data_IF_833995103213
#
_entry.id   IF_833995103213
#
_cell.length_a   1.000
_cell.length_b   1.000
_cell.length_c   1.000
_cell.angle_alpha   90.00
_cell.angle_beta   90.00
_cell.angle_gamma   90.00
#
_symmetry.space_group_name_H-M   'P 1'
#
loop_
_entity.id
_entity.type
_entity.pdbx_description
1 polymer ?
#
# COMPACT_ATOMS: atom_id res chain seq x y z
N UNK A 1 14.02 50.13 2.91
CA UNK A 1 13.08 50.26 1.50
C UNK A 1 12.57 48.98 0.52
N UNK A 2 11.42 48.70 0.33
CA UNK A 2 10.60 47.90 0.07
C UNK A 2 11.27 47.22 -1.40
N UNK A 3 12.05 45.91 -1.56
CA UNK A 3 11.97 45.25 -2.37
C UNK A 3 11.04 43.96 -2.61
N UNK A 4 11.59 43.35 -4.23
CA UNK A 4 11.22 42.11 -5.25
C UNK A 4 12.02 41.45 -5.06
N UNK A 5 11.62 40.01 -5.15
CA UNK A 5 12.63 38.67 -5.87
C UNK A 5 11.62 38.25 -7.00
N UNK A 6 12.31 37.87 -7.74
CA UNK A 6 11.62 36.88 -8.70
C UNK A 6 12.20 34.91 -8.66
N UNK A 7 11.13 34.39 -8.70
CA UNK A 7 11.51 32.97 -8.20
C UNK A 7 11.38 32.14 -9.37
N UNK A 8 11.96 31.33 -9.70
CA UNK A 8 11.65 30.18 -10.88
C UNK A 8 12.65 29.04 -9.93
N UNK A 9 11.41 28.19 -10.33
CA UNK A 9 12.15 26.40 -10.22
C UNK A 9 13.14 26.22 -11.11
N UNK A 10 13.58 24.72 -10.19
CA UNK A 10 14.77 23.85 -11.17
C UNK A 10 15.11 23.85 -12.08
N UNK A 11 13.53 23.79 -13.28
CA UNK A 11 13.67 23.96 -14.36
C UNK A 11 13.52 24.62 -15.50
N UNK A 12 13.90 26.40 -14.35
CA UNK A 12 14.02 27.80 -14.94
C UNK A 12 12.47 27.69 -15.21
N UNK A 13 11.40 27.58 -14.62
CA UNK A 13 9.65 28.09 -14.78
C UNK A 13 9.52 29.49 -13.96
N UNK A 14 9.17 30.71 -14.27
CA UNK A 14 9.34 31.76 -14.18
C UNK A 14 7.72 31.63 -13.00
N UNK A 15 7.89 31.96 -11.73
CA UNK A 15 6.34 31.81 -10.91
C UNK A 15 6.00 33.13 -10.84
N UNK A 16 4.89 33.63 -11.78
CA UNK A 16 5.30 35.35 -11.58
C UNK A 16 3.91 35.25 -10.81
N UNK A 17 3.16 34.51 -10.26
CA UNK A 17 2.87 34.83 -8.94
C UNK A 17 3.72 35.06 -7.55
N UNK A 18 4.24 35.04 -7.82
CA UNK A 18 5.54 34.99 -6.61
C UNK A 18 5.78 36.66 -6.19
N UNK A 19 5.39 37.14 -5.92
CA UNK A 19 5.49 38.28 -6.08
C UNK A 19 5.39 39.57 -4.35
N UNK A 20 5.92 38.78 -3.56
CA UNK A 20 6.03 39.09 -2.20
C UNK A 20 7.07 40.74 -2.37
N UNK A 21 6.42 41.74 -1.47
CA UNK A 21 7.70 42.59 -0.90
C UNK A 21 7.78 42.28 0.34
N UNK A 22 9.49 42.48 0.10
CA UNK A 22 10.54 42.51 1.58
C UNK A 22 11.06 43.93 1.91
N UNK A 23 10.82 44.19 3.36
CA UNK A 23 11.44 45.75 3.63
C UNK A 23 12.62 45.23 3.84
N UNK A 24 13.83 45.97 4.27
CA UNK A 24 15.03 45.66 5.16
C UNK A 24 15.67 44.84 5.91
N UNK A 25 14.54 44.54 6.90
CA UNK A 25 14.63 43.75 7.80
C UNK A 25 14.08 42.73 7.52
N UNK A 26 13.84 41.88 6.49
CA UNK A 26 13.24 40.73 6.33
C UNK A 26 14.31 39.80 6.21
N UNK A 27 13.78 38.69 6.40
CA UNK A 27 14.33 37.56 6.87
C UNK A 27 14.69 36.55 5.60
N UNK A 28 15.73 35.57 5.84
CA UNK A 28 15.90 34.59 5.47
C UNK A 28 14.65 33.13 5.27
N UNK A 29 14.38 33.36 6.88
CA UNK A 29 12.87 32.39 7.32
C UNK A 29 11.44 33.22 6.60
N UNK A 30 11.36 34.06 6.76
CA UNK A 30 9.89 34.55 5.93
C UNK A 30 10.32 34.72 4.46
N UNK A 31 11.62 34.95 4.00
CA UNK A 31 11.33 34.45 2.41
C UNK A 31 11.34 32.66 2.21
N UNK A 32 11.62 32.03 3.07
CA UNK A 32 11.15 30.59 2.74
C UNK A 32 9.73 30.59 3.11
N UNK A 33 9.12 31.16 3.93
CA UNK A 33 7.47 30.97 4.41
C UNK A 33 6.91 30.97 2.88
N UNK A 34 7.48 32.45 2.56
CA UNK A 34 6.45 33.00 1.34
C UNK A 34 6.67 31.58 -0.15
N UNK A 35 7.62 31.42 -0.09
CA UNK A 35 7.96 30.26 -1.04
C UNK A 35 7.22 29.20 -0.77
N UNK A 36 7.67 28.61 0.63
CA UNK A 36 6.71 27.60 0.67
C UNK A 36 4.89 27.48 0.84
N UNK A 37 4.13 28.61 0.88
CA UNK A 37 2.68 29.34 0.59
C UNK A 37 2.61 28.77 -0.42
N UNK A 38 3.38 29.27 -1.64
CA UNK A 38 2.99 29.11 -3.32
C UNK A 38 3.49 27.74 -3.92
N UNK A 39 4.79 26.91 -3.53
CA UNK A 39 5.19 26.11 -4.05
C UNK A 39 4.93 24.44 -2.99
N UNK A 40 4.99 25.03 -2.05
CA UNK A 40 4.69 23.96 -0.51
C UNK A 40 5.39 23.16 -0.43
N UNK A 41 7.13 23.82 -1.00
CA UNK A 41 8.25 23.31 -0.41
C UNK A 41 8.01 23.58 1.47
N UNK A 42 8.30 22.40 2.09
CA UNK A 42 8.46 22.73 3.92
C UNK A 42 10.32 23.91 3.80
N UNK A 43 10.46 24.66 4.46
CA UNK A 43 11.43 25.42 4.86
C UNK A 43 13.16 24.47 4.77
N UNK A 44 13.03 23.28 5.35
CA UNK A 44 13.96 22.70 5.99
C UNK A 44 14.65 21.69 4.25
N UNK A 45 13.68 22.03 2.84
CA UNK A 45 13.58 20.98 2.08
C UNK A 45 13.94 22.19 0.74
N UNK A 46 14.28 23.57 1.29
CA UNK A 46 14.03 24.68 0.02
C UNK A 46 15.99 24.79 0.15
N UNK A 47 16.58 24.95 -1.01
CA UNK A 47 17.29 25.23 -1.95
C UNK A 47 17.24 26.39 -2.59
N UNK A 48 17.92 27.20 -1.95
CA UNK A 48 17.71 28.70 -2.69
C UNK A 48 19.28 29.16 -3.68
N UNK A 49 19.38 29.53 -4.71
CA UNK A 49 20.52 29.75 -5.67
C UNK A 49 20.52 31.12 -6.72
N UNK A 50 21.24 31.76 -6.50
CA UNK A 50 21.62 32.78 -7.26
C UNK A 50 21.19 32.23 -9.21
N UNK A 51 21.32 33.42 -9.75
CA UNK A 51 21.43 32.61 -11.36
C UNK A 51 22.69 32.59 -11.60
N UNK A 52 23.48 32.76 -10.94
CA UNK A 52 25.04 32.43 -11.18
C UNK A 52 25.01 30.80 -10.41
N UNK A 53 24.67 30.24 -10.11
CA UNK A 53 24.42 29.16 -9.02
C UNK A 53 24.95 28.92 -8.10
N UNK A 54 25.19 29.98 -7.42
CA UNK A 54 25.78 30.65 -5.83
C UNK A 54 24.67 29.99 -4.91
N UNK A 55 24.84 29.32 -4.01
CA UNK A 55 24.16 28.73 -2.80
C UNK A 55 23.99 30.34 -1.85
N UNK A 56 22.49 30.82 -1.75
CA UNK A 56 22.08 31.37 -0.77
C UNK A 56 21.68 30.56 0.27
N UNK A 57 23.04 30.81 1.43
CA UNK A 57 22.94 30.07 2.64
C UNK A 57 23.17 31.09 3.52
N UNK A 58 21.85 31.05 5.27
CA UNK A 58 22.36 31.66 5.86
C UNK A 58 21.60 31.15 7.46
N UNK A 59 21.45 31.76 8.40
CA UNK A 59 20.72 31.25 9.39
C UNK A 59 19.51 31.92 9.44
N UNK A 60 18.29 31.14 9.56
CA UNK A 60 16.69 31.85 9.61
C UNK A 60 16.83 33.02 9.70
N UNK A 61 17.31 33.92 11.01
CA UNK A 61 17.45 35.21 11.17
C UNK A 61 18.65 36.25 10.13
N UNK A 62 19.30 35.74 9.50
CA UNK A 62 19.92 36.39 8.62
C UNK A 62 19.22 37.02 7.44
N UNK A 63 19.26 38.20 7.98
CA UNK A 63 18.63 39.39 6.83
C UNK A 63 19.17 39.60 5.82
N UNK A 64 17.43 39.27 4.55
CA UNK A 64 18.07 39.44 2.81
C UNK A 64 18.79 40.44 2.25
N UNK A 65 19.13 41.38 3.04
CA UNK A 65 20.04 42.73 3.06
C UNK A 65 21.35 41.79 3.21
N UNK A 66 21.63 41.49 4.34
CA UNK A 66 22.70 40.74 4.40
C UNK A 66 23.14 40.11 3.63
N UNK A 67 22.25 38.98 2.66
CA UNK A 67 22.60 38.06 1.85
C UNK A 67 23.01 38.45 0.51
N UNK A 68 22.95 40.06 0.61
CA UNK A 68 23.54 41.08 -0.69
C UNK A 68 22.39 40.68 -1.68
N UNK A 69 20.98 40.59 -1.45
CA UNK A 69 19.70 40.46 -2.34
C UNK A 69 18.98 41.92 -2.74
N UNK A 70 19.02 41.83 -3.90
CA UNK A 70 18.59 43.38 -4.14
C UNK A 70 16.95 43.27 -5.41
N UNK A 71 16.84 44.45 -5.16
CA UNK A 71 15.10 44.44 -5.93
C UNK A 71 15.29 44.20 -7.26
N UNK A 72 14.53 43.15 -8.05
CA UNK A 72 14.98 42.29 -8.90
C UNK A 72 15.33 41.31 -8.84
N UNK A 73 16.25 40.75 -8.19
CA UNK A 73 17.03 39.34 -8.24
C UNK A 73 16.12 38.39 -8.56
N UNK A 74 17.11 37.49 -8.99
CA UNK A 74 16.14 36.33 -9.49
C UNK A 74 17.23 35.32 -8.13
N UNK A 75 15.64 34.55 -7.81
CA UNK A 75 16.23 33.20 -6.76
C UNK A 75 15.65 32.05 -7.60
N UNK A 76 16.37 31.10 -7.61
CA UNK A 76 16.42 29.74 -8.27
C UNK A 76 15.97 29.13 -7.07
N UNK A 77 14.56 28.68 -6.69
CA UNK A 77 14.49 27.33 -5.83
C UNK A 77 14.29 25.83 -6.43
N UNK A 78 15.10 24.92 -5.42
CA UNK A 78 15.07 23.39 -5.48
C UNK A 78 14.79 22.97 -4.12
N UNK A 79 13.89 21.99 -4.70
CA UNK A 79 13.72 21.07 -3.60
C UNK A 79 14.46 19.95 -3.26
N UNK A 80 15.34 19.76 -2.01
CA UNK A 80 16.79 19.23 -1.72
C UNK A 80 16.76 17.78 -2.40
N UNK A 81 15.68 16.79 -2.09
CA UNK A 81 15.38 16.08 -2.77
C UNK A 81 14.85 15.81 -4.54
N UNK A 82 15.21 16.72 -5.01
CA UNK A 82 15.40 16.50 -6.69
C UNK A 82 16.07 15.54 -7.13
N UNK A 83 17.39 15.66 -6.91
CA UNK A 83 18.37 14.56 -7.67
C UNK A 83 18.10 13.29 -6.92
N UNK A 84 17.31 13.07 -6.31
CA UNK A 84 16.34 11.66 -5.58
C UNK A 84 15.78 10.92 -6.37
N UNK A 85 14.98 11.93 -6.93
CA UNK A 85 14.07 11.64 -8.26
C UNK A 85 14.32 11.26 -9.09
N UNK A 86 15.75 11.75 -9.80
CA UNK A 86 16.45 11.52 -11.32
C UNK A 86 17.28 9.95 -11.16
N UNK A 87 17.66 9.67 -10.08
CA UNK A 87 18.22 8.40 -8.96
C UNK A 87 17.06 7.37 -9.21
N UNK A 88 15.57 7.78 -9.02
CA UNK A 88 14.62 6.41 -9.11
C UNK A 88 14.55 6.75 -10.30
N UNK A 89 14.06 7.77 -11.33
CA UNK A 89 14.29 7.41 -12.67
C UNK A 89 14.89 6.26 -13.27
N UNK A 90 16.28 6.63 -13.09
CA UNK A 90 17.42 5.76 -13.47
C UNK A 90 17.80 4.38 -12.98
N UNK A 91 17.29 4.25 -11.67
CA UNK A 91 17.00 2.69 -11.68
C UNK A 91 15.36 2.06 -11.79
N UNK A 92 14.35 2.35 -12.02
CA UNK A 92 13.13 2.23 -12.78
C UNK A 92 13.61 1.74 -14.11
N UNK A 93 14.50 2.58 -15.04
CA UNK A 93 14.84 2.05 -16.03
C UNK A 93 15.97 0.91 -16.04
N UNK A 94 16.94 0.85 -15.45
CA UNK A 94 17.33 -0.59 -15.04
C UNK A 94 16.63 -1.73 -14.93
N UNK A 95 15.76 -1.46 -13.63
CA UNK A 95 15.02 -2.48 -13.04
C UNK A 95 13.91 -3.03 -13.99
N UNK A 96 13.58 -2.15 -15.32
CA UNK A 96 13.03 -2.68 -16.64
C UNK A 96 13.52 -3.75 -17.70
N UNK A 97 14.85 -3.08 -17.34
CA UNK A 97 15.69 -4.45 -18.28
C UNK A 97 15.79 -5.96 -18.30
N UNK A 98 15.01 -6.28 -19.15
CA UNK A 98 14.68 -7.84 -19.04
C UNK A 98 15.86 -8.94 -18.97
N UNK A 99 16.63 -8.56 -19.54
CA UNK A 99 17.42 -9.36 -19.92
C UNK A 99 19.06 -9.31 -18.27
N UNK A 100 18.83 -8.59 -17.51
CA UNK A 100 19.55 -8.11 -16.32
C UNK A 100 18.71 -9.20 -15.38
N UNK A 101 19.50 -9.86 -14.94
CA UNK A 101 19.28 -10.32 -12.83
C UNK A 101 19.13 -8.81 -12.35
N UNK A 102 18.15 -8.58 -11.76
CA UNK A 102 18.10 -6.78 -11.00
C UNK A 102 18.46 -7.62 -9.68
N UNK A 103 19.05 -7.24 -9.22
CA UNK A 103 19.50 -7.53 -7.57
C UNK A 103 18.64 -6.92 -6.68
N UNK A 104 17.66 -7.84 -5.85
CA UNK A 104 16.89 -7.20 -5.16
C UNK A 104 17.52 -5.99 -4.05
N UNK A 105 18.35 -5.87 -3.71
CA UNK A 105 19.08 -4.46 -2.91
C UNK A 105 18.55 -3.25 -3.84
N UNK A 106 18.91 -3.15 -4.97
CA UNK A 106 18.82 -1.93 -6.11
C UNK A 106 16.92 -1.92 -6.40
N UNK A 107 16.15 -2.80 -6.37
CA UNK A 107 14.62 -2.72 -6.43
C UNK A 107 14.72 -2.04 -4.93
N UNK A 108 15.22 -2.25 -3.93
CA UNK A 108 14.70 -1.99 -2.35
C UNK A 108 15.05 -0.69 -1.94
N UNK A 109 16.08 -0.44 -2.44
CA UNK A 109 16.89 1.11 -2.45
C UNK A 109 16.08 1.69 -3.29
N UNK A 110 15.39 1.42 -4.72
CA UNK A 110 14.43 2.42 -5.15
C UNK A 110 12.95 2.52 -4.27
N UNK A 111 12.44 1.71 -3.73
CA UNK A 111 11.24 1.78 -2.99
C UNK A 111 11.93 3.10 -1.76
N UNK A 112 13.07 2.81 -0.93
CA UNK A 112 13.27 3.47 0.01
C UNK A 112 13.57 4.78 -0.58
N UNK A 113 14.03 5.26 -1.68
CA UNK A 113 14.44 6.85 -2.21
C UNK A 113 12.70 7.50 -2.44
N UNK A 114 11.50 6.25 -3.23
CA UNK A 114 10.52 6.77 -3.04
C UNK A 114 9.85 7.13 -1.58
N UNK A 115 9.94 6.20 -0.78
CA UNK A 115 9.73 6.77 0.46
C UNK A 115 9.97 7.77 0.86
N UNK A 116 11.24 8.05 0.78
CA UNK A 116 12.19 9.47 1.13
C UNK A 116 11.88 10.50 0.44
N UNK A 117 11.33 10.18 -0.34
CA UNK A 117 10.70 11.85 -1.56
C UNK A 117 9.17 11.68 -1.15
N UNK A 118 8.19 11.01 -0.53
CA UNK A 118 6.90 10.65 0.19
C UNK A 118 7.20 11.33 1.57
N UNK A 119 7.77 11.07 2.65
CA UNK A 119 8.28 11.69 3.39
C UNK A 119 8.45 13.39 3.77
N UNK A 120 9.34 13.37 2.57
CA UNK A 120 9.42 15.10 2.41
C UNK A 120 8.92 15.82 1.53
N UNK A 121 7.16 15.30 1.60
CA UNK A 121 6.53 15.91 0.69
C UNK A 121 6.60 16.34 -0.69
N UNK A 122 7.57 15.96 -1.17
CA UNK A 122 7.89 16.10 -2.74
C UNK A 122 7.20 15.64 -3.77
N UNK A 123 5.84 15.01 -3.44
CA UNK A 123 5.01 15.43 -5.22
C UNK A 123 3.88 16.11 -4.21
N UNK A 124 3.97 16.92 -3.06
CA UNK A 124 2.99 18.01 -2.95
C UNK A 124 3.23 19.06 -3.83
N UNK A 125 5.13 19.28 -4.48
CA UNK A 125 5.09 20.55 -4.91
C UNK A 125 5.20 19.47 -6.43
N UNK A 126 5.80 18.45 -6.51
CA UNK A 126 5.79 18.42 -7.78
C UNK A 126 4.97 17.07 -8.31
N UNK A 127 3.44 17.58 -8.16
CA UNK A 127 2.39 16.42 -8.46
C UNK A 127 1.73 16.00 -9.52
N UNK A 128 2.79 16.13 -10.43
CA UNK A 128 2.64 15.44 -12.01
C UNK A 128 3.26 14.31 -11.69
N UNK A 129 4.41 14.43 -10.93
CA UNK A 129 5.11 12.89 -11.32
C UNK A 129 4.81 11.99 -9.92
N UNK A 130 3.33 12.25 -9.75
CA UNK A 130 2.65 11.37 -8.70
C UNK A 130 2.31 9.76 -9.32
N UNK A 131 1.61 9.71 -10.59
CA UNK A 131 1.65 9.16 -11.53
C UNK A 131 2.47 8.09 -11.72
N UNK A 132 3.75 8.55 -11.95
CA UNK A 132 4.48 8.10 -12.56
C UNK A 132 5.35 7.24 -11.17
N UNK A 133 5.40 8.31 -10.31
CA UNK A 133 5.43 7.45 -9.14
C UNK A 133 5.04 6.19 -8.59
N UNK A 134 3.50 6.02 -8.73
CA UNK A 134 3.08 5.10 -8.22
C UNK A 134 3.33 3.65 -9.57
N UNK A 135 3.51 3.99 -10.33
CA UNK A 135 3.74 3.06 -11.42
C UNK A 135 5.71 2.40 -11.48
N UNK A 136 6.10 3.67 -11.12
CA UNK A 136 7.65 3.19 -10.73
C UNK A 136 7.32 1.51 -9.58
N UNK A 137 6.33 2.57 -8.18
CA UNK A 137 6.54 2.05 -6.72
C UNK A 137 5.80 0.27 -7.38
N UNK A 138 4.62 0.52 -7.75
CA UNK A 138 3.88 -0.72 -8.27
C UNK A 138 5.30 -2.18 -9.21
N UNK A 139 5.56 -1.42 -10.11
CA UNK A 139 6.92 -2.24 -10.92
C UNK A 139 7.37 -2.82 -10.18
N UNK A 140 8.76 -1.87 -9.50
CA UNK A 140 9.45 -1.95 -8.37
C UNK A 140 8.79 -3.11 -7.29
N UNK A 141 7.84 -3.48 -6.49
CA UNK A 141 6.83 -4.48 -5.94
C UNK A 141 6.89 -5.41 -6.30
N UNK A 142 7.18 -5.86 -8.13
CA UNK A 142 6.73 -6.93 -8.32
C UNK A 142 8.24 -7.45 -8.44
N UNK A 143 9.58 -7.37 -8.15
CA UNK A 143 10.55 -7.46 -8.18
C UNK A 143 11.26 -8.23 -6.54
N UNK A 144 10.69 -8.06 -5.63
CA UNK A 144 10.02 -8.62 -4.73
C UNK A 144 9.25 -9.83 -4.60
N UNK A 145 8.73 -10.23 -5.77
CA UNK A 145 7.43 -11.31 -5.88
C UNK A 145 8.03 -12.58 -6.56
N UNK A 146 9.26 -12.96 -5.49
CA UNK A 146 9.62 -14.43 -5.23
C UNK A 146 8.12 -14.91 -4.73
N UNK A 147 7.46 -14.53 -4.24
CA UNK A 147 6.50 -15.12 -3.38
C UNK A 147 5.20 -15.33 -4.35
N UNK A 148 5.29 -14.86 -5.73
CA UNK A 148 4.07 -14.24 -6.73
C UNK A 148 4.20 -15.53 -7.54
N UNK A 149 5.34 -15.99 -8.13
CA UNK A 149 5.97 -17.08 -8.82
C UNK A 149 5.22 -18.70 -7.96
N UNK A 150 5.63 -18.65 -6.90
CA UNK A 150 5.42 -19.52 -5.66
C UNK A 150 4.19 -19.49 -5.30
N UNK A 151 3.51 -18.57 -5.13
CA UNK A 151 1.90 -18.13 -5.07
C UNK A 151 1.12 -18.86 -5.79
N UNK A 152 1.39 -18.57 -7.12
CA UNK A 152 0.67 -18.95 -8.91
C UNK A 152 1.00 -20.48 -7.95
N UNK A 153 1.97 -21.04 -8.63
CA UNK A 153 2.55 -22.19 -8.48
C UNK A 153 1.50 -23.05 -7.46
N UNK A 154 1.63 -22.66 -6.22
CA UNK A 154 0.68 -23.18 -5.08
C UNK A 154 -0.54 -22.87 -5.50
N UNK A 155 -1.20 -22.01 -5.67
CA UNK A 155 -2.56 -21.56 -5.85
C UNK A 155 -3.12 -23.18 -7.22
N UNK A 156 -2.04 -22.76 -8.68
CA UNK A 156 -2.42 -24.06 -9.39
C UNK A 156 -2.60 -25.43 -9.03
N UNK A 157 -1.38 -25.84 -8.26
CA UNK A 157 -1.45 -27.36 -7.36
C UNK A 157 -2.37 -27.49 -6.56
N UNK A 158 -3.06 -26.52 -5.58
CA UNK A 158 -3.77 -26.47 -4.77
C UNK A 158 -5.24 -27.02 -5.40
N UNK A 159 -5.75 -26.08 -6.39
CA UNK A 159 -6.77 -25.86 -7.16
C UNK A 159 -7.21 -27.35 -7.88
N UNK A 160 -5.76 -27.86 -8.43
CA UNK A 160 -5.62 -29.25 -8.92
C UNK A 160 -6.02 -30.01 -8.15
N UNK A 161 -5.52 -30.16 -7.23
CA UNK A 161 -5.43 -31.24 -6.39
C UNK A 161 -7.04 -31.55 -5.48
N UNK A 162 -7.29 -30.26 -5.24
CA UNK A 162 -8.53 -30.02 -4.99
C UNK A 162 -9.69 -30.60 -5.19
N UNK A 163 -10.16 -29.96 -6.79
CA UNK A 163 -10.87 -30.22 -7.49
C UNK A 163 -11.04 -31.74 -8.07
N UNK A 164 -9.58 -32.29 -8.31
CA UNK A 164 -9.66 -33.70 -8.17
C UNK A 164 -10.00 -34.65 -7.30
N UNK A 165 -9.62 -34.60 -6.38
CA UNK A 165 -10.10 -34.81 -4.69
C UNK A 165 -11.76 -34.99 -4.39
N UNK A 166 -12.38 -33.74 -5.12
CA UNK A 166 -13.53 -33.74 -5.16
C UNK A 166 -14.32 -34.57 -6.41
N UNK A 167 -13.87 -35.12 -7.27
CA UNK A 167 -14.84 -35.82 -8.32
C UNK A 167 -14.76 -34.44 -9.22
N UNK A 168 -14.75 -33.00 -8.91
CA UNK A 168 -15.21 -32.31 -9.93
C UNK A 168 -14.36 -32.41 -11.55
N UNK A 169 -13.11 -32.57 -10.94
CA UNK A 169 -11.98 -32.48 -12.66
C UNK A 169 -12.28 -33.78 -13.48
N UNK A 170 -12.76 -33.84 -14.37
CA UNK A 170 -13.23 -34.96 -15.59
C UNK A 170 -12.20 -34.92 -16.49
N UNK A 171 -11.68 -33.82 -17.04
CA UNK A 171 -10.45 -33.75 -17.80
C UNK A 171 -9.73 -33.02 -17.32
N UNK A 172 -8.25 -33.36 -17.00
CA UNK A 172 -7.16 -32.78 -16.40
C UNK A 172 -6.66 -31.63 -17.32
N UNK A 173 -6.74 -32.05 -18.81
CA UNK A 173 -6.29 -30.98 -19.53
C UNK A 173 -7.47 -29.98 -20.29
N UNK A 174 -8.64 -29.95 -19.23
CA UNK A 174 -9.28 -28.62 -19.15
C UNK A 174 -8.74 -27.88 -18.15
N UNK A 175 -8.29 -28.06 -16.76
CA UNK A 175 -7.57 -27.12 -16.07
C UNK A 175 -6.75 -26.31 -16.97
N UNK A 176 -6.98 -24.90 -15.81
CA UNK A 176 -5.92 -24.10 -16.09
C UNK A 176 -6.08 -22.96 -15.08
N UNK A 177 -4.98 -22.02 -14.63
CA UNK A 177 -5.73 -20.64 -13.79
C UNK A 177 -4.54 -19.44 -14.39
N UNK A 178 -5.77 -18.43 -15.03
CA UNK A 178 -4.94 -17.02 -15.04
C UNK A 178 -4.53 -16.23 -14.19
N UNK A 179 -4.01 -15.53 -13.75
CA UNK A 179 -3.57 -14.74 -13.01
C UNK A 179 -3.64 -13.07 -13.74
N UNK A 180 -4.85 -12.34 -12.79
CA UNK A 180 -4.85 -11.13 -13.02
C UNK A 180 -4.23 -10.49 -12.08
N UNK A 181 -3.71 -9.14 -12.35
CA UNK A 181 -3.08 -8.20 -11.04
C UNK A 181 -4.19 -7.72 -10.95
N UNK A 182 -4.21 -7.17 -9.32
CA UNK A 182 -5.06 -6.53 -8.92
C UNK A 182 -5.27 -5.49 -8.89
N UNK A 183 -6.22 -4.66 -9.56
CA UNK A 183 -6.68 -2.84 -9.71
C UNK A 183 -6.69 -2.44 -8.24
N UNK A 184 -5.60 -1.99 -7.68
CA UNK A 184 -5.76 -0.81 -6.27
C UNK A 184 -5.45 -2.06 -4.92
N UNK A 185 -5.89 -1.05 -4.05
CA UNK A 185 -5.62 -1.61 -2.55
C UNK A 185 -4.09 -1.85 -2.34
N UNK A 186 -4.26 -1.72 -0.71
CA UNK A 186 -2.52 -1.48 -0.02
C UNK A 186 -1.97 -2.74 0.33
N UNK A 187 -2.70 -3.92 0.26
CA UNK A 187 -1.85 -5.52 0.12
C UNK A 187 -1.84 -6.69 -0.97
N UNK A 188 -0.49 -6.84 -0.82
CA UNK A 188 -0.54 -7.52 -2.20
C UNK A 188 -0.85 -8.51 -2.27
N UNK A 189 -1.62 -8.93 -3.84
CA UNK A 189 -2.20 -9.86 -4.45
C UNK A 189 -2.64 -10.32 -5.79
N UNK A 190 -3.05 -11.53 -5.63
CA UNK A 190 -3.95 -11.51 -7.21
C UNK A 190 -5.03 -11.97 -7.59
N UNK A 191 -5.81 -11.56 -8.43
CA UNK A 191 -6.78 -12.74 -9.04
C UNK A 191 -6.51 -13.33 -9.95
N UNK A 192 -7.12 -15.02 -9.47
CA UNK A 192 -6.82 -16.24 -10.24
C UNK A 192 -8.32 -16.27 -10.60
N UNK A 193 -8.14 -16.95 -11.66
CA UNK A 193 -9.78 -17.49 -12.62
C UNK A 193 -9.25 -18.81 -13.12
N UNK A 194 -9.90 -19.83 -12.02
CA UNK A 194 -9.73 -21.08 -12.37
C UNK A 194 -10.37 -21.70 -13.16
N UNK A 195 -10.33 -22.08 -14.49
CA UNK A 195 -10.82 -22.49 -15.10
C UNK A 195 -10.98 -24.84 -15.74
N UNK A 196 -12.17 -25.09 -15.54
CA UNK A 196 -12.26 -26.20 -15.88
C UNK A 196 -13.26 -26.61 -16.43
N UNK A 197 -13.59 -27.70 -16.98
CA UNK A 197 -14.99 -28.48 -17.69
C UNK A 197 -15.70 -27.36 -18.13
N UNK A 198 -15.70 -26.07 -18.32
CA UNK A 198 -16.42 -25.21 -18.98
C UNK A 198 -16.71 -24.45 -18.05
N UNK A 199 -16.37 -24.29 -16.65
CA UNK A 199 -16.38 -23.24 -15.78
C UNK A 199 -15.19 -22.36 -15.44
N UNK A 200 -15.70 -21.08 -14.96
CA UNK A 200 -14.72 -20.26 -14.77
C UNK A 200 -14.93 -19.86 -13.42
N UNK A 201 -14.19 -19.64 -12.10
CA UNK A 201 -14.40 -19.24 -11.28
C UNK A 201 -13.47 -18.27 -10.88
N UNK A 202 -13.99 -17.17 -10.33
CA UNK A 202 -12.65 -15.87 -9.82
C UNK A 202 -12.45 -15.86 -8.33
N UNK A 203 -11.26 -16.13 -8.12
CA UNK A 203 -10.49 -15.99 -6.49
C UNK A 203 -9.78 -15.02 -6.38
N UNK A 204 -10.09 -14.78 -4.99
CA UNK A 204 -8.96 -13.11 -4.61
C UNK A 204 -7.98 -14.26 -4.14
N UNK A 205 -6.41 -14.58 -4.30
CA UNK A 205 -5.45 -14.91 -3.92
C UNK A 205 -4.65 -14.11 -3.28
N UNK A 206 -4.26 -14.16 -1.59
CA UNK A 206 -3.56 -13.09 -0.93
C UNK A 206 -2.57 -14.25 -0.66
N UNK A 207 -1.76 -13.47 0.23
CA UNK A 207 -0.13 -14.09 0.83
C UNK A 207 -0.58 -13.54 2.29
N UNK A 208 -0.30 -14.10 3.46
CA UNK A 208 -0.38 -13.74 5.10
C UNK A 208 0.66 -12.76 5.70
N UNK A 209 0.15 -11.95 6.14
CA UNK A 209 0.59 -10.41 5.91
C UNK A 209 2.29 -10.57 6.49
N UNK A 210 3.36 -10.52 5.70
CA UNK A 210 3.64 -9.13 5.79
C UNK A 210 4.98 -8.38 4.77
N UNK A 211 4.32 -9.09 3.55
CA UNK A 211 5.30 -8.88 2.07
C UNK A 211 6.97 -9.14 2.92
N UNK A 212 7.90 -8.45 1.98
CA UNK A 212 9.57 -8.44 1.91
C UNK A 212 9.64 -7.79 2.74
N UNK A 213 10.07 -8.12 4.02
CA UNK A 213 10.78 -7.16 5.29
C UNK A 213 12.30 -6.69 4.44
N UNK A 214 13.27 -5.66 5.19
CA UNK A 214 14.69 -5.32 5.23
C UNK A 214 15.48 -6.71 4.95
N UNK A 215 14.97 -7.46 5.40
CA UNK A 215 16.26 -9.13 6.21
C UNK A 215 15.87 -10.46 5.15
N UNK A 216 14.19 -10.08 4.79
CA UNK A 216 13.90 -11.63 4.30
C UNK A 216 13.08 -11.36 3.02
N UNK A 217 13.52 -11.54 1.80
CA UNK A 217 12.37 -11.25 0.34
C UNK A 217 11.48 -12.30 0.13
N UNK A 218 11.19 -13.04 0.92
CA UNK A 218 9.58 -14.11 1.16
C UNK A 218 9.59 -13.97 2.51
N UNK A 219 7.96 -13.95 2.51
CA UNK A 219 7.15 -14.25 3.53
C UNK A 219 7.10 -15.31 4.36
N UNK A 220 8.37 -14.82 4.78
CA UNK A 220 9.20 -16.81 5.67
C UNK A 220 8.52 -16.56 7.17
N UNK A 221 8.17 -15.30 7.57
CA UNK A 221 7.13 -15.71 9.15
C UNK A 221 6.19 -16.69 8.60
N UNK A 222 5.70 -16.90 9.73
CA UNK A 222 4.60 -17.98 9.81
C UNK A 222 3.18 -17.58 9.44
N UNK A 223 1.75 -17.93 9.10
CA UNK A 223 0.92 -17.24 9.36
C UNK A 223 0.49 -16.70 10.40
N UNK A 224 0.12 -15.35 10.79
CA UNK A 224 -0.77 -14.83 11.61
C UNK A 224 -2.07 -15.72 11.92
N UNK A 225 -2.08 -16.50 13.13
CA UNK A 225 -2.81 -17.62 13.24
C UNK A 225 -4.09 -16.80 13.79
N UNK A 226 -3.86 -15.50 14.37
CA UNK A 226 -5.04 -14.38 14.90
C UNK A 226 -5.98 -14.37 13.75
N UNK A 227 -5.22 -13.96 12.05
CA UNK A 227 -5.70 -13.87 11.13
C UNK A 227 -6.32 -14.90 10.24
N UNK A 228 -5.81 -15.89 10.63
CA UNK A 228 -6.28 -17.32 9.75
C UNK A 228 -7.76 -17.48 11.06
N UNK A 229 -7.60 -17.99 12.03
CA UNK A 229 -9.35 -17.77 13.00
C UNK A 229 -10.05 -16.80 12.43
N UNK A 230 -9.65 -15.53 12.35
CA UNK A 230 -10.87 -14.55 11.80
C UNK A 230 -11.23 -14.27 10.72
N UNK A 231 -10.35 -15.28 9.75
CA UNK A 231 -11.02 -16.02 8.25
C UNK A 231 -12.13 -16.56 8.87
N UNK A 232 -11.66 -17.93 8.98
CA UNK A 232 -12.46 -19.46 9.72
C UNK A 232 -13.92 -18.94 10.60
N UNK A 233 -13.35 -17.99 11.51
CA UNK A 233 -14.30 -17.59 12.04
C UNK A 233 -15.55 -16.77 11.35
N UNK A 234 -15.02 -15.77 10.52
CA UNK A 234 -15.76 -15.21 9.81
C UNK A 234 -16.67 -15.96 8.74
N UNK A 235 -16.05 -16.75 8.23
CA UNK A 235 -16.55 -17.89 7.36
C UNK A 235 -17.65 -19.00 7.70
N UNK A 236 -18.03 -19.34 9.19
CA UNK A 236 -18.53 -20.23 9.91
C UNK A 236 -19.74 -19.73 10.01
N UNK A 237 -19.23 -18.06 10.22
CA UNK A 237 -20.57 -17.36 10.89
C UNK A 237 -20.91 -16.80 9.18
N UNK A 238 -21.00 -16.66 7.88
CA UNK A 238 -21.33 -16.12 6.81
C UNK A 238 -21.42 -15.20 6.75
N UNK A 239 -20.03 -14.13 7.73
CA UNK A 239 -19.85 -12.39 7.64
C UNK A 239 -18.64 -12.92 6.36
N UNK A 240 -17.63 -13.89 6.32
CA UNK A 240 -16.99 -13.86 5.86
C UNK A 240 -16.83 -14.87 4.04
N UNK A 241 -16.13 -14.57 3.39
CA UNK A 241 -15.67 -15.45 2.26
C UNK A 241 -15.56 -16.53 2.50
N UNK A 242 -16.26 -18.04 1.65
CA UNK A 242 -15.04 -18.89 1.72
C UNK A 242 -13.79 -19.07 1.74
N UNK A 243 -13.08 -19.53 2.59
CA UNK A 243 -11.71 -18.89 2.46
C UNK A 243 -11.11 -20.57 2.71
N UNK A 244 -10.01 -20.64 1.52
CA UNK A 244 -9.03 -22.15 1.15
C UNK A 244 -7.61 -21.03 1.78
N UNK A 245 -6.96 -22.09 2.39
CA UNK A 245 -5.81 -21.67 3.28
C UNK A 245 -4.64 -22.84 2.82
N UNK A 246 -3.68 -22.48 2.06
CA UNK A 246 -2.95 -23.51 1.46
C UNK A 246 -1.42 -22.95 1.60
N UNK A 247 -0.55 -23.26 1.26
CA UNK A 247 0.81 -23.25 1.22
C UNK A 247 2.02 -24.40 1.45
N UNK A 248 3.33 -23.93 1.26
CA UNK A 248 4.09 -24.95 1.09
C UNK A 248 3.95 -26.20 2.47
N UNK A 249 4.30 -27.11 2.25
CA UNK A 249 4.50 -27.99 3.02
C UNK A 249 6.18 -28.03 3.44
N UNK A 250 6.43 -28.32 5.07
CA UNK A 250 5.99 -29.49 6.18
C UNK A 250 6.31 -28.71 7.54
N UNK A 251 5.54 -29.33 8.88
CA UNK A 251 6.35 -29.43 9.93
C UNK A 251 5.31 -29.55 11.42
N UNK A 252 5.11 -30.55 12.05
CA UNK A 252 4.16 -30.52 12.98
C UNK A 252 4.30 -29.43 14.16
N UNK A 253 3.04 -29.18 15.13
CA UNK A 253 3.30 -28.48 16.25
C UNK A 253 1.77 -28.61 16.88
N UNK A 254 1.21 -28.69 17.91
CA UNK A 254 -0.02 -28.76 18.84
C UNK A 254 -0.69 -27.58 19.39
N UNK A 255 -1.27 -26.46 19.75
CA UNK A 255 -1.24 -25.56 20.57
C UNK A 255 -2.32 -25.46 21.32
N UNK A 256 -2.34 -24.38 22.91
CA UNK A 256 -2.99 -24.89 23.95
C UNK A 256 -3.98 -23.58 23.53
N UNK A 257 -5.34 -23.87 24.66
CA UNK A 257 -6.14 -22.77 24.26
C UNK A 257 -6.50 -21.31 25.19
N UNK A 258 -5.39 -21.94 26.58
CA UNK A 258 -5.68 -20.69 27.38
C UNK A 258 -3.91 -19.69 27.04
N UNK A 259 -3.67 -20.46 26.00
CA UNK A 259 -2.34 -19.28 26.36
C UNK A 259 -2.89 -18.45 25.02
N UNK A 260 -3.54 -19.11 23.72
CA UNK A 260 -3.85 -17.76 22.85
C UNK A 260 -5.37 -16.97 23.10
N UNK A 261 -5.84 -16.77 24.70
CA UNK A 261 -6.94 -15.78 25.62
C UNK A 261 -6.39 -14.96 26.40
N UNK A 262 -5.12 -15.31 26.54
CA UNK A 262 -4.45 -14.24 27.85
C UNK A 262 -3.06 -13.48 27.10
N UNK A 263 -2.55 -13.80 26.29
CA UNK A 263 -1.60 -13.44 26.29
C UNK A 263 -1.17 -11.80 24.98
N UNK A 264 -1.19 -10.64 25.78
CA UNK A 264 -0.49 -9.88 25.10
C UNK A 264 0.65 -9.76 23.81
N UNK A 265 0.24 -8.89 22.96
CA UNK A 265 1.55 -9.02 21.92
C UNK A 265 2.50 -9.39 22.01
N UNK A 266 3.24 -10.20 22.75
CA UNK A 266 4.58 -10.73 22.29
C UNK A 266 4.71 -11.71 20.55
N UNK A 267 5.53 -10.71 20.06
CA UNK A 267 6.32 -11.48 19.11
C UNK A 267 7.31 -12.86 19.16
N UNK A 268 6.70 -13.77 19.36
CA UNK A 268 7.44 -14.89 19.34
C UNK A 268 7.64 -15.93 18.00
N UNK A 269 8.71 -15.93 17.73
CA UNK A 269 9.50 -16.50 16.58
C UNK A 269 9.05 -17.70 16.44
N UNK A 270 8.06 -18.22 16.57
CA UNK A 270 7.66 -19.74 16.32
C UNK A 270 6.63 -20.01 14.97
N UNK A 271 7.88 -21.09 14.19
CA UNK A 271 7.07 -21.40 12.75
C UNK A 271 5.92 -22.18 12.84
N UNK A 272 4.98 -21.81 12.78
CA UNK A 272 3.64 -22.45 12.16
C UNK A 272 3.52 -23.01 10.95
N UNK A 273 3.37 -24.06 11.70
CA UNK A 273 2.36 -25.17 10.70
C UNK A 273 1.30 -25.04 9.84
N UNK A 274 0.90 -25.58 8.23
CA UNK A 274 -0.27 -25.64 7.80
C UNK A 274 -1.28 -26.84 8.37
N UNK A 275 -0.63 -27.79 9.24
CA UNK A 275 -1.49 -28.71 10.38
C UNK A 275 -1.88 -27.76 10.98
N UNK A 276 -1.58 -26.97 12.04
CA UNK A 276 -2.10 -25.75 13.08
C UNK A 276 -3.20 -24.61 12.12
N UNK A 277 -3.03 -24.54 11.03
CA UNK A 277 -4.48 -24.08 10.17
C UNK A 277 -5.80 -25.08 10.31
N UNK A 278 -4.92 -26.18 9.59
CA UNK A 278 -6.25 -27.04 9.60
C UNK A 278 -6.94 -27.54 10.78
N UNK A 279 -6.30 -27.65 11.97
CA UNK A 279 -6.54 -28.24 13.35
C UNK A 279 -7.73 -26.18 13.65
N UNK A 280 -6.79 -25.41 13.32
CA UNK A 280 -8.21 -24.18 13.31
C UNK A 280 -9.42 -24.69 12.87
N UNK A 281 -9.63 -24.90 11.94
CA UNK A 281 -10.69 -25.21 10.60
C UNK A 281 -11.46 -26.65 11.54
N UNK A 282 -10.87 -27.21 11.64
CA UNK A 282 -11.60 -28.42 12.54
C UNK A 282 -11.77 -27.95 14.42
N UNK A 283 -11.35 -26.93 14.92
CA UNK A 283 -11.29 -26.96 16.03
C UNK A 283 -13.19 -25.79 15.88
N UNK A 284 -12.67 -24.72 14.77
CA UNK A 284 -13.88 -23.84 14.43
C UNK A 284 -15.17 -24.73 14.69
N UNK A 285 -15.16 -25.81 13.42
CA UNK A 285 -16.24 -26.35 13.50
C UNK A 285 -16.91 -27.38 14.31
N UNK A 286 -15.19 -28.07 15.75
CA UNK A 286 -16.19 -28.42 16.90
C UNK A 286 -16.59 -27.55 18.15
N UNK A 287 -16.48 -26.33 17.96
CA UNK A 287 -17.06 -25.14 18.89
C UNK A 287 -18.88 -25.19 18.03
N UNK A 288 -19.70 -25.49 19.39
CA UNK A 288 -20.71 -25.85 18.82
C UNK A 288 -21.65 -24.08 18.71
N UNK A 289 -22.56 -24.63 17.87
CA UNK A 289 -23.28 -23.17 17.01
C UNK A 289 -23.43 -22.11 17.61
N UNK A 290 -23.67 -22.52 19.06
CA UNK A 290 -24.08 -21.27 19.74
C UNK A 290 -22.62 -20.30 21.22
N UNK A 291 -21.69 -21.35 21.07
CA UNK A 291 -20.42 -20.90 21.54
C UNK A 291 -19.68 -19.53 19.78
N UNK A 292 -19.50 -20.18 19.09
CA UNK A 292 -19.71 -19.62 17.99
C UNK A 292 -20.21 -18.28 17.55
N UNK A 293 -21.62 -18.21 17.84
CA UNK A 293 -22.10 -17.16 17.71
C UNK A 293 -21.80 -16.53 18.60
N UNK A 294 -21.70 -16.57 19.84
CA UNK A 294 -21.49 -15.70 20.72
C UNK A 294 -20.42 -14.84 20.70
N UNK A 295 -19.17 -15.68 20.82
CA UNK A 295 -17.67 -15.50 19.80
C UNK A 295 -17.82 -14.03 18.82
N UNK A 296 -18.93 -14.86 17.83
CA UNK A 296 -19.04 -13.63 16.60
C UNK A 296 -19.67 -12.46 17.55
N UNK A 297 -20.85 -12.60 17.75
CA UNK A 297 -20.90 -11.49 18.17
C UNK A 297 -20.10 -10.38 18.97
N UNK A 298 -19.68 -10.99 20.40
CA UNK A 298 -18.39 -10.41 21.02
C UNK A 298 -17.27 -9.52 19.80
N UNK A 299 -17.15 -10.00 18.92
CA UNK A 299 -16.24 -9.61 18.33
C UNK A 299 -16.38 -8.61 17.35
N UNK A 300 -17.79 -9.02 16.35
CA UNK A 300 -18.53 -7.69 15.57
C UNK A 300 -18.98 -6.51 16.47
N UNK A 301 -19.06 -6.75 17.86
CA UNK A 301 -19.18 -5.38 18.57
C UNK A 301 -17.94 -4.72 19.11
N UNK A 302 -17.15 -5.76 19.74
CA UNK A 302 -15.37 -4.84 20.03
C UNK A 302 -14.82 -4.67 18.58
N UNK A 303 -14.94 -4.88 17.54
CA UNK A 303 -14.38 -4.59 16.22
C UNK A 303 -15.21 -3.51 15.47
N UNK A 304 -15.98 -3.07 16.02
CA UNK A 304 -17.40 -1.95 15.62
C UNK A 304 -17.30 -2.28 14.13
N UNK A 305 -17.66 -3.60 13.74
CA UNK A 305 -17.90 -4.13 12.03
C UNK A 305 -18.86 -3.19 11.61
N UNK A 306 -20.02 -2.65 12.06
CA UNK A 306 -21.11 -1.56 11.23
C UNK A 306 -20.25 -0.56 10.82
N UNK A 307 -19.63 0.20 11.74
CA UNK A 307 -19.08 1.81 12.26
C UNK A 307 -17.97 1.48 10.77
N UNK A 308 -17.11 0.82 11.07
CA UNK A 308 -15.92 0.33 9.95
C UNK A 308 -16.91 0.03 8.25
N UNK A 309 -18.03 -0.69 8.08
CA UNK A 309 -18.20 -0.25 6.99
C UNK A 309 -19.04 0.47 6.61
N UNK A 310 -19.43 0.99 7.33
CA UNK A 310 -19.94 2.81 6.74
C UNK A 310 -18.63 3.51 6.57
N UNK A 311 -17.92 3.51 7.38
CA UNK A 311 -16.85 4.28 6.97
C UNK A 311 -15.94 4.21 6.17
N UNK A 312 -15.76 2.62 5.61
CA UNK A 312 -15.07 2.53 4.57
C UNK A 312 -16.24 2.59 3.25
N UNK A 313 -17.63 2.20 2.51
CA UNK A 313 -18.88 2.84 2.31
C UNK A 313 -18.17 4.78 1.66
N UNK A 314 -18.30 5.41 2.67
CA UNK A 314 -18.22 6.61 2.69
C UNK A 314 -16.99 7.00 2.20
N UNK A 315 -16.00 6.38 2.44
CA UNK A 315 -14.51 6.90 1.85
C UNK A 315 -14.32 6.34 0.64
N UNK A 316 -15.14 5.39 -0.21
CA UNK A 316 -14.70 4.60 -1.34
C UNK A 316 -15.81 5.64 -2.18
N UNK A 317 -16.97 6.29 -1.36
CA UNK A 317 -17.92 6.92 -2.36
C UNK A 317 -17.11 8.67 -2.53
N UNK A 318 -16.22 8.82 -1.46
CA UNK A 318 -15.71 10.20 -1.45
C UNK A 318 -14.45 9.77 -2.26
N UNK A 319 -13.58 9.18 -3.02
CA UNK A 319 -12.63 8.75 -3.43
C UNK A 319 -13.56 8.57 -5.20
N UNK A 320 -14.93 8.23 -5.44
CA UNK A 320 -15.40 8.19 -6.89
C UNK A 320 -15.86 9.82 -6.98
N UNK A 321 -15.93 10.52 -5.78
CA UNK A 321 -16.41 11.86 -6.09
C UNK A 321 -15.13 12.74 -6.26
N UNK A 322 -14.32 12.43 -5.78
CA UNK A 322 -13.15 13.26 -6.04
C UNK A 322 -12.08 12.94 -7.45
N UNK A 323 -13.02 11.91 -8.09
CA UNK A 323 -12.19 10.83 -9.21
C UNK A 323 -13.02 11.86 -10.48
N UNK A 324 -14.48 12.10 -9.94
CA UNK A 324 -15.04 12.43 -11.03
C UNK A 324 -15.02 14.42 -10.98
N UNK A 325 -14.84 14.66 -9.83
CA UNK A 325 -14.29 16.13 -9.82
C UNK A 325 -13.37 16.80 -10.67
N UNK A 326 -12.36 15.68 -10.94
CA UNK A 326 -10.86 15.70 -11.64
C UNK A 326 -10.95 15.30 -13.07
N UNK A 327 -12.26 15.62 -13.30
CA UNK A 327 -12.55 14.39 -14.75
C UNK A 327 -12.82 13.15 -15.27
N UNK A 328 -12.44 12.05 -14.41
CA UNK A 328 -12.23 11.20 -14.44
C UNK A 328 -13.38 10.45 -14.60
N UNK A 329 -13.51 9.35 -15.47
CA UNK A 329 -14.47 8.16 -15.68
C UNK A 329 -13.84 7.17 -14.72
N UNK A 330 -15.45 6.88 -14.36
CA UNK A 330 -15.44 5.78 -13.63
C UNK A 330 -16.84 5.19 -13.60
N UNK A 331 -16.51 4.14 -13.68
CA UNK A 331 -17.68 2.95 -14.17
C UNK A 331 -18.75 2.51 -12.66
N UNK A 332 -19.67 3.10 -12.50
CA UNK A 332 -20.08 2.68 -11.04
C UNK A 332 -20.84 1.12 -11.55
N UNK A 333 -20.37 -0.07 -10.80
CA UNK A 333 -20.55 -1.07 -10.94
C UNK A 333 -21.04 -1.35 -9.28
N UNK A 334 -22.27 -2.18 -9.24
CA UNK A 334 -23.18 -2.11 -7.90
C UNK A 334 -22.56 -2.76 -7.03
N UNK A 335 -21.49 -3.80 -7.61
CA UNK A 335 -20.72 -5.25 -6.66
C UNK A 335 -20.50 -4.27 -5.17
N UNK A 336 -19.37 -3.46 -5.57
CA UNK A 336 -19.29 -3.09 -3.89
C UNK A 336 -20.25 -3.08 -2.98
N UNK A 337 -21.44 -1.85 -3.53
CA UNK A 337 -22.59 -1.70 -2.86
C UNK A 337 -23.40 -2.85 -2.62
N UNK A 338 -23.38 -3.86 -2.77
CA UNK A 338 -24.15 -5.20 -3.05
C UNK A 338 -23.51 -6.03 -2.07
N UNK A 339 -22.06 -5.99 -1.94
CA UNK A 339 -20.94 -6.72 -1.19
C UNK A 339 -21.40 -6.05 0.48
N UNK A 340 -21.19 -4.59 0.18
CA UNK A 340 -21.25 -4.12 1.74
C UNK A 340 -22.42 -3.61 2.31
N UNK A 341 -23.79 -4.37 1.73
CA UNK A 341 -25.19 -4.64 2.13
C UNK A 341 -25.09 -5.81 2.64
N UNK A 342 -24.54 -6.62 1.64
CA UNK A 342 -24.47 -8.14 2.42
C UNK A 342 -23.85 -8.36 3.80
N UNK A 343 -23.07 -7.80 3.86
CA UNK A 343 -22.09 -7.19 4.63
C UNK A 343 -23.06 -6.71 6.06
N UNK A 344 -23.22 -5.98 6.03
CA UNK A 344 -24.04 -4.86 6.95
C UNK A 344 -25.49 -6.14 7.12
N UNK A 345 -26.17 -6.93 6.00
CA UNK A 345 -27.52 -7.52 6.72
C UNK A 345 -26.54 -9.07 7.18
N UNK A 346 -25.79 -9.35 7.09
CA UNK A 346 -24.82 -10.23 7.94
C UNK A 346 -24.84 -9.87 9.77
N UNK A 347 -24.20 -8.83 9.43
CA UNK A 347 -23.77 -8.20 10.96
C UNK A 347 -25.09 -8.20 11.78
N UNK A 348 -26.14 -7.89 11.04
CA UNK A 348 -27.27 -7.45 11.61
C UNK A 348 -27.78 -8.58 12.33
N UNK A 349 -27.63 -9.92 11.69
CA UNK A 349 -27.90 -11.35 12.09
C UNK A 349 -27.29 -11.73 13.47
N UNK A 350 -25.92 -11.27 13.69
CA UNK A 350 -25.22 -10.84 15.01
C UNK A 350 -25.28 -9.97 16.20
N UNK A 351 -26.13 -8.86 15.53
CA UNK A 351 -26.33 -7.89 16.35
C UNK A 351 -27.64 -8.21 17.12
N UNK A 352 -28.72 -8.82 16.26
CA UNK A 352 -30.13 -9.39 17.16
C UNK A 352 -30.09 -10.62 17.50
#
# INVERSE_FOLDING_TARGET
MEFFVRLHDAAGVVHKKFQPKFDDGATLNELKEKIKSILKIDNDYQLLYSVNGDEITGLDSTTLAGLNLKNGDTIIVKHLNVDVWDIVIKRAVEIKKKDTIVQPEVAQHTLDLIKLLEESKFFNCYYRLLDEMERISGETKEFFGGDSVTMQTATQQFFFDYLKAQDILRDPRSFAVNFERKIGGIHPGCVATVCYDGTNDKYFIKTHHTGPTKTSYKSALPPNLREVFAYVLLEAIGLGPECHFYGPIPGDYKMNLDEFLTNKPQCVDTKVNFREVGQMSAFAQTIDANTRMKVGKNLVQAWKMSECVDAAVKEVTSVKERIRAKGGIIEDTDDFNKYAEGVKHNISLFSN
#
